data_IF_417834737370
#
_entry.id   IF_417834737370
#
_cell.length_a   1.000
_cell.length_b   1.000
_cell.length_c   1.000
_cell.angle_alpha   90.00
_cell.angle_beta   90.00
_cell.angle_gamma   90.00
#
_symmetry.space_group_name_H-M   'P 1'
#
loop_
_entity.id
_entity.type
_entity.pdbx_description
1 polymer ?
#
# COMPACT_ATOMS: atom_id res chain seq x y z
N UNK A 1 14.00 21.20 12.39
CA UNK A 1 13.61 19.93 11.26
C UNK A 1 14.42 19.55 9.94
N UNK A 2 14.75 18.47 9.36
CA UNK A 2 15.30 18.44 8.15
C UNK A 2 14.62 18.53 7.42
N UNK A 3 13.32 17.72 7.61
CA UNK A 3 11.78 17.69 6.75
C UNK A 3 11.00 18.42 6.78
N UNK A 4 10.10 18.73 6.15
CA UNK A 4 9.05 19.52 6.76
C UNK A 4 7.42 18.51 6.70
N UNK A 5 7.66 17.30 5.49
CA UNK A 5 6.46 16.36 5.74
C UNK A 5 7.33 15.07 5.46
N UNK A 6 6.21 13.65 5.82
CA UNK A 6 6.64 12.34 5.46
C UNK A 6 5.66 11.79 4.31
N UNK A 7 6.53 11.17 3.44
CA UNK A 7 5.36 10.10 2.65
C UNK A 7 5.27 9.06 3.41
N UNK A 8 4.58 7.99 3.70
CA UNK A 8 4.22 7.07 4.24
C UNK A 8 3.26 5.56 3.20
N UNK A 9 4.19 5.02 2.78
CA UNK A 9 3.37 3.70 2.10
C UNK A 9 2.27 3.06 3.18
N UNK A 10 0.96 2.61 2.96
CA UNK A 10 0.21 2.01 3.48
C UNK A 10 0.21 0.42 3.63
N UNK A 11 0.18 -0.70 2.64
CA UNK A 11 0.37 -1.92 3.21
C UNK A 11 1.99 -2.84 3.26
N UNK A 12 1.56 -3.10 4.10
CA UNK A 12 2.82 -3.45 5.22
C UNK A 12 3.88 -2.78 5.82
N UNK A 13 3.34 -1.37 5.65
CA UNK A 13 4.13 -0.29 6.29
C UNK A 13 2.90 0.37 7.52
N UNK A 14 2.22 0.75 7.15
CA UNK A 14 0.85 0.67 8.35
C UNK A 14 -0.13 -0.28 8.30
N UNK A 15 -0.65 -1.19 7.39
CA UNK A 15 -1.97 -1.98 7.51
C UNK A 15 -1.21 -3.22 7.13
N UNK A 16 -1.61 -4.14 8.07
CA UNK A 16 -0.75 -5.25 7.68
C UNK A 16 -1.37 -6.43 6.54
N UNK A 17 -0.68 -6.54 5.63
CA UNK A 17 -1.14 -6.91 3.94
C UNK A 17 -1.66 -8.43 4.08
N UNK A 18 -0.65 -8.99 4.34
CA UNK A 18 -1.18 -10.37 4.83
C UNK A 18 -2.51 -11.38 5.30
N UNK A 19 -2.76 -10.59 6.73
CA UNK A 19 -3.66 -10.72 7.37
C UNK A 19 -4.94 -10.05 6.85
N UNK A 20 -4.70 -9.15 6.61
CA UNK A 20 -6.25 -8.08 5.59
C UNK A 20 -6.55 -9.07 4.30
N UNK A 21 -5.26 -9.32 3.79
CA UNK A 21 -5.58 -10.29 2.46
C UNK A 21 -6.02 -11.32 2.72
N UNK A 22 -5.69 -12.14 4.08
CA UNK A 22 -6.77 -13.50 4.71
C UNK A 22 -8.14 -13.48 4.76
N UNK A 23 -8.17 -11.73 5.43
CA UNK A 23 -9.93 -11.80 6.04
C UNK A 23 -10.87 -11.57 4.68
N UNK A 24 -9.88 -10.79 3.84
CA UNK A 24 -10.75 -10.32 2.43
C UNK A 24 -11.02 -11.67 1.61
N UNK A 25 -10.12 -12.70 1.78
CA UNK A 25 -10.38 -13.62 0.80
C UNK A 25 -11.36 -14.81 1.54
N UNK A 26 -11.43 -14.88 2.70
CA UNK A 26 -12.34 -15.94 3.28
C UNK A 26 -13.58 -15.37 3.29
N UNK A 27 -13.63 -13.90 3.68
CA UNK A 27 -14.65 -13.58 3.17
C UNK A 27 -15.49 -13.70 1.84
N UNK A 28 -14.83 -13.37 0.53
CA UNK A 28 -15.32 -13.54 -0.69
C UNK A 28 -15.35 -15.08 -1.28
N UNK A 29 -14.32 -16.17 -0.58
CA UNK A 29 -14.59 -17.35 -0.80
C UNK A 29 -14.58 -18.37 0.50
N UNK A 30 -15.81 -18.23 1.67
CA UNK A 30 -15.53 -18.75 2.89
C UNK A 30 -15.71 -20.32 2.71
N UNK A 31 -16.07 -20.98 1.47
CA UNK A 31 -16.16 -22.48 1.69
C UNK A 31 -14.90 -22.98 1.26
N UNK A 32 -13.81 -22.56 0.67
CA UNK A 32 -12.67 -22.36 0.27
C UNK A 32 -11.44 -21.83 0.94
N UNK A 33 -11.17 -22.11 2.28
CA UNK A 33 -10.21 -21.23 2.65
C UNK A 33 -8.44 -21.79 2.12
N UNK A 34 -8.80 -23.30 1.77
CA UNK A 34 -7.44 -24.11 1.64
C UNK A 34 -6.82 -22.99 -0.02
N UNK A 35 -7.43 -22.63 -0.62
CA UNK A 35 -7.11 -21.94 -1.84
C UNK A 35 -6.55 -19.88 -1.60
N UNK A 36 -6.04 -20.19 -0.58
CA UNK A 36 -5.71 -18.60 -0.24
C UNK A 36 -4.63 -18.81 -0.57
N UNK A 37 -3.70 -19.92 -0.14
CA UNK A 37 -1.68 -19.47 -0.69
C UNK A 37 -2.15 -19.35 -2.28
N UNK A 38 -2.76 -20.29 -2.75
CA UNK A 38 -2.67 -20.20 -4.53
C UNK A 38 -3.20 -19.42 -4.56
N UNK A 39 -4.25 -18.17 -3.92
CA UNK A 39 -4.59 -17.08 -4.53
C UNK A 39 -3.34 -16.22 -4.38
N UNK A 40 -2.41 -15.75 -3.16
CA UNK A 40 -1.49 -14.94 -2.46
C UNK A 40 -0.46 -15.46 -3.51
N UNK A 41 0.15 -16.47 -3.97
CA UNK A 41 1.69 -16.70 -4.83
C UNK A 41 1.03 -15.80 -6.13
N UNK A 42 -0.10 -16.43 -6.68
CA UNK A 42 -1.04 -15.73 -7.82
C UNK A 42 -0.86 -13.79 -8.09
N UNK A 43 -1.35 -13.53 -6.84
CA UNK A 43 -1.28 -11.86 -6.37
C UNK A 43 0.32 -11.82 -6.19
N UNK A 44 0.96 -12.10 -5.20
CA UNK A 44 2.58 -11.74 -4.88
C UNK A 44 3.22 -11.64 -6.50
N UNK A 45 3.67 -13.08 -7.26
CA UNK A 45 4.04 -12.80 -8.30
C UNK A 45 3.47 -11.94 -9.59
N UNK A 46 2.75 -11.44 -9.55
CA UNK A 46 1.82 -10.52 -10.67
C UNK A 46 2.35 -9.00 -10.23
N UNK A 47 2.34 -8.35 -8.71
CA UNK A 47 2.39 -7.56 -8.24
C UNK A 47 4.12 -7.56 -8.43
N UNK A 48 4.66 -8.42 -8.44
CA UNK A 48 6.28 -8.38 -8.29
C UNK A 48 6.86 -8.21 -9.68
N UNK A 49 5.74 -8.71 -10.91
CA UNK A 49 6.01 -8.23 -12.32
C UNK A 49 5.82 -7.12 -12.50
N UNK A 50 4.28 -6.60 -11.94
CA UNK A 50 4.44 -4.95 -11.91
C UNK A 50 5.25 -4.06 -11.00
N UNK A 51 6.13 -4.50 -10.43
CA UNK A 51 7.48 -3.85 -9.54
C UNK A 51 8.53 -3.01 -10.82
N UNK A 52 8.43 -4.25 -11.38
CA UNK A 52 9.48 -4.16 -12.74
C UNK A 52 8.83 -3.49 -14.17
N UNK A 53 7.40 -3.46 -14.00
CA UNK A 53 7.04 -2.62 -14.99
C UNK A 53 6.54 -3.52 -16.43
N UNK A 54 5.92 -4.43 -15.48
CA UNK A 54 5.31 -5.79 -16.75
C UNK A 54 3.82 -5.14 -17.47
N UNK A 55 3.44 -4.74 -15.82
CA UNK A 55 2.03 -4.63 -15.96
C UNK A 55 1.88 -2.98 -14.73
N UNK A 56 0.91 -2.21 -15.54
CA UNK A 56 0.21 -1.49 -14.50
C UNK A 56 -0.25 -2.10 -13.25
N UNK A 57 -0.63 -1.36 -12.28
CA UNK A 57 -1.76 -1.89 -11.27
C UNK A 57 -2.94 -2.21 -11.89
N UNK A 58 -3.57 -1.64 -12.48
CA UNK A 58 -4.73 -1.56 -12.95
C UNK A 58 -4.62 -2.78 -13.76
N UNK A 59 -3.96 -3.28 -14.65
CA UNK A 59 -3.91 -4.56 -14.84
C UNK A 59 -3.67 -5.61 -13.98
N UNK A 60 -2.76 -5.97 -13.24
CA UNK A 60 -2.61 -6.72 -11.85
C UNK A 60 -4.09 -7.11 -11.22
N UNK A 61 -4.66 -5.63 -10.57
CA UNK A 61 -6.11 -5.52 -10.41
C UNK A 61 -7.10 -6.72 -11.12
N UNK A 62 -7.03 -6.43 -12.24
CA UNK A 62 -7.58 -7.06 -13.35
C UNK A 62 -7.60 -8.78 -13.60
N UNK A 63 -5.74 -8.86 -13.44
CA UNK A 63 -5.74 -10.30 -13.70
C UNK A 63 -5.59 -11.30 -12.77
N UNK A 64 -5.27 -10.93 -11.97
CA UNK A 64 -5.31 -11.80 -10.36
C UNK A 64 -6.45 -12.69 -10.30
N UNK A 65 -7.60 -12.13 -10.10
CA UNK A 65 -8.58 -12.69 -9.95
C UNK A 65 -9.39 -13.85 -11.38
N UNK A 66 -8.95 -13.46 -12.47
CA UNK A 66 -9.13 -14.42 -13.38
C UNK A 66 -7.92 -15.02 -13.63
N UNK A 67 -6.96 -15.66 -13.50
CA UNK A 67 -5.52 -16.47 -12.97
C UNK A 67 -6.06 -17.07 -11.81
N UNK A 68 -6.68 -16.96 -10.73
CA UNK A 68 -6.88 -17.59 -9.29
C UNK A 68 -7.98 -18.50 -9.70
N UNK A 69 -9.09 -17.87 -10.17
CA UNK A 69 -10.44 -18.68 -10.67
C UNK A 69 -10.69 -19.69 -12.23
N UNK A 70 -9.28 -19.18 -13.21
CA UNK A 70 -8.76 -20.36 -13.79
C UNK A 70 -8.15 -21.39 -13.62
N UNK A 71 -7.37 -21.38 -12.38
CA UNK A 71 -6.50 -22.14 -11.40
C UNK A 71 -6.79 -22.58 -10.30
N UNK A 72 -8.35 -22.62 -9.83
CA UNK A 72 -9.63 -23.67 -9.32
C UNK A 72 -10.26 -24.56 -10.08
N UNK A 73 -9.98 -24.37 -11.45
CA UNK A 73 -11.11 -25.21 -12.05
C UNK A 73 -12.65 -24.31 -12.32
N UNK A 74 -12.57 -23.15 -11.89
CA UNK A 74 -14.30 -22.59 -12.00
C UNK A 74 -14.34 -21.89 -13.09
N UNK A 75 -15.50 -21.38 -13.70
CA UNK A 75 -15.98 -21.02 -14.93
C UNK A 75 -15.25 -19.70 -15.04
N UNK A 76 -15.44 -18.74 -16.09
CA UNK A 76 -15.14 -17.53 -16.38
C UNK A 76 -16.00 -16.95 -15.44
N UNK A 77 -17.58 -17.16 -15.60
CA UNK A 77 -18.66 -16.41 -14.86
C UNK A 77 -18.43 -16.17 -13.39
N UNK A 78 -17.61 -16.27 -13.10
CA UNK A 78 -17.16 -16.68 -11.31
C UNK A 78 -16.22 -15.74 -10.84
N UNK A 79 -15.29 -15.30 -11.89
CA UNK A 79 -14.64 -13.88 -11.81
C UNK A 79 -14.89 -13.01 -11.57
N UNK A 80 -16.06 -12.13 -11.72
CA UNK A 80 -16.99 -10.99 -11.36
C UNK A 80 -17.31 -10.95 -10.25
N UNK A 81 -18.07 -11.77 -9.73
CA UNK A 81 -18.57 -12.15 -8.16
C UNK A 81 -17.90 -11.59 -7.44
N UNK A 82 -16.95 -13.12 -7.54
CA UNK A 82 -15.47 -13.13 -6.52
C UNK A 82 -14.72 -12.02 -6.53
N UNK A 83 -14.17 -11.23 -7.58
CA UNK A 83 -13.44 -9.47 -7.73
C UNK A 83 -14.46 -8.72 -6.72
N UNK A 84 -15.66 -8.79 -7.14
CA UNK A 84 -16.29 -7.86 -6.34
C UNK A 84 -16.56 -8.40 -4.66
N UNK A 85 -16.49 -9.07 -4.46
CA UNK A 85 -16.97 -9.53 -3.01
C UNK A 85 -15.49 -9.37 -2.40
N UNK A 86 -14.34 -9.93 -3.06
CA UNK A 86 -12.90 -9.54 -2.25
C UNK A 86 -12.74 -7.99 -2.18
N UNK A 87 -13.11 -7.18 -3.15
CA UNK A 87 -12.66 -6.05 -3.25
C UNK A 87 -13.76 -5.21 -2.31
N UNK A 88 -14.74 -5.59 -2.30
CA UNK A 88 -15.90 -5.02 -1.19
C UNK A 88 -14.99 -5.30 0.44
N UNK A 89 -14.67 -6.59 0.40
CA UNK A 89 -14.00 -6.93 2.00
C UNK A 89 -12.92 -6.17 2.02
N UNK A 90 -11.97 -6.38 1.37
CA UNK A 90 -10.68 -5.49 1.17
C UNK A 90 -10.72 -4.55 1.86
N UNK A 91 -12.05 -3.47 0.97
CA UNK A 91 -12.03 -2.00 1.72
C UNK A 91 -12.27 -1.95 3.23
N UNK A 92 -12.99 -3.24 3.68
CA UNK A 92 -12.92 -3.32 5.13
C UNK A 92 -11.66 -3.84 5.84
N UNK A 93 -10.97 -4.31 5.05
CA UNK A 93 -9.92 -4.48 6.31
C UNK A 93 -8.99 -3.45 6.84
N UNK A 94 -8.62 -3.76 8.01
CA UNK A 94 -7.85 -2.95 8.73
C UNK A 94 -6.92 -3.35 10.30
N UNK A 95 -6.10 -3.74 10.11
CA UNK A 95 -5.89 -4.24 10.88
C UNK A 95 -3.99 -4.13 10.56
N UNK A 96 -4.01 -3.14 11.84
CA UNK A 96 -2.79 -2.27 11.78
C UNK A 96 -1.33 -3.18 11.85
N UNK A 97 0.03 -2.80 11.48
CA UNK A 97 1.39 -3.22 11.44
C UNK A 97 1.63 -2.59 13.10
N UNK A 98 2.42 -3.53 13.96
CA UNK A 98 3.03 -3.29 15.51
C UNK A 98 3.55 -2.15 15.11
N UNK A 99 3.26 -1.18 16.36
CA UNK A 99 3.73 0.57 16.24
C UNK A 99 3.41 1.51 15.37
N UNK A 100 2.50 0.96 14.61
CA UNK A 100 1.81 2.02 13.44
C UNK A 100 1.45 3.11 14.14
N UNK A 101 0.43 2.91 14.27
CA UNK A 101 -0.20 4.17 15.26
C UNK A 101 0.88 5.26 16.26
N UNK A 102 1.19 4.20 16.78
CA UNK A 102 2.69 4.81 18.15
C UNK A 102 3.32 5.87 16.91
N UNK A 103 4.33 5.62 15.57
CA UNK A 103 4.55 5.72 14.77
C UNK A 103 3.88 7.30 14.67
N UNK A 104 2.77 6.99 14.28
CA UNK A 104 1.63 8.18 13.74
C UNK A 104 2.04 9.41 14.39
N UNK A 105 1.40 8.60 15.86
CA UNK A 105 1.41 9.81 17.02
C UNK A 105 2.61 10.62 17.14
N UNK A 106 3.94 9.73 17.21
CA UNK A 106 5.48 10.29 17.42
C UNK A 106 5.83 11.25 16.16
N UNK A 107 5.30 10.73 15.22
CA UNK A 107 5.98 11.71 14.06
C UNK A 107 4.72 12.99 14.01
N UNK A 108 3.37 13.53 14.33
CA UNK A 108 2.48 14.37 14.67
C UNK A 108 2.55 14.91 15.27
N UNK A 109 3.44 14.58 16.46
CA UNK A 109 3.78 15.32 18.05
C UNK A 109 5.49 15.67 17.71
N UNK A 110 5.75 15.79 16.84
CA UNK A 110 7.41 16.36 16.31
C UNK A 110 6.91 17.71 15.27
N UNK A 111 5.49 17.44 14.81
CA UNK A 111 5.19 18.73 13.60
C UNK A 111 5.58 18.19 12.50
N UNK A 112 5.76 16.93 12.26
CA UNK A 112 5.34 16.66 10.59
C UNK A 112 4.51 16.55 10.24
N UNK A 113 4.28 17.23 8.60
CA UNK A 113 2.91 16.67 7.96
C UNK A 113 2.88 15.48 7.34
N UNK A 114 1.92 14.51 7.43
CA UNK A 114 2.14 13.26 6.88
C UNK A 114 0.75 13.24 5.81
N UNK A 115 1.50 12.27 4.99
CA UNK A 115 0.48 12.20 3.28
C UNK A 115 0.73 10.32 3.34
N UNK A 116 -0.02 9.84 3.21
CA UNK A 116 -0.49 8.28 2.88
C UNK A 116 0.01 8.19 1.12
N UNK A 117 1.03 7.35 0.98
CA UNK A 117 1.55 7.13 -0.68
C UNK A 117 1.56 5.66 -0.84
N UNK A 118 0.69 5.05 -1.94
CA UNK A 118 0.00 3.75 -2.13
C UNK A 118 -0.48 3.27 -3.29
N UNK A 119 0.15 2.59 -3.82
CA UNK A 119 -0.35 1.63 -5.05
C UNK A 119 -1.88 0.83 -4.99
N UNK A 120 -2.58 1.52 -4.84
CA UNK A 120 -4.24 1.32 -5.26
C UNK A 120 -5.44 2.11 -5.61
N UNK A 121 -6.40 1.44 -5.27
CA UNK A 121 -7.64 2.29 -5.27
C UNK A 121 -7.72 2.80 -4.24
N UNK A 122 -8.12 4.43 -4.24
CA UNK A 122 -7.88 5.68 -3.98
C UNK A 122 -9.50 5.11 -2.29
N UNK A 123 -10.46 4.71 -3.36
CA UNK A 123 -11.32 4.74 -2.25
C UNK A 123 -11.57 3.96 -1.26
N UNK A 124 -10.66 2.61 -1.49
CA UNK A 124 -10.73 1.38 -0.71
C UNK A 124 -9.60 2.13 0.41
N UNK A 125 -8.22 2.13 -0.17
CA UNK A 125 -7.24 2.27 1.05
C UNK A 125 -7.59 3.74 1.64
N UNK A 126 -8.26 4.79 1.45
CA UNK A 126 -8.95 5.68 2.62
C UNK A 126 -10.50 4.96 3.46
N UNK A 127 -10.82 4.20 2.92
CA UNK A 127 -11.82 3.28 4.19
C UNK A 127 -10.99 2.39 5.16
N UNK A 128 -9.98 2.14 4.54
CA UNK A 128 -9.33 0.94 5.23
C UNK A 128 -8.84 1.99 6.48
N UNK A 129 -8.10 3.03 6.09
CA UNK A 129 -6.98 3.87 7.41
C UNK A 129 -7.85 4.70 7.84
N UNK A 130 -9.66 4.62 7.64
CA UNK A 130 -10.71 5.21 8.27
C UNK A 130 -10.82 3.92 9.43
N UNK A 131 -11.15 3.23 8.88
CA UNK A 131 -11.55 1.83 10.16
C UNK A 131 -10.30 1.46 10.95
N UNK A 132 -9.40 1.61 10.50
CA UNK A 132 -8.04 1.29 10.84
C UNK A 132 -7.75 2.63 12.36
N UNK A 133 -8.76 3.65 12.03
CA UNK A 133 -8.91 4.93 12.45
C UNK A 133 -7.69 5.83 12.82
N UNK A 134 -6.83 6.05 11.64
CA UNK A 134 -5.45 6.19 11.10
C UNK A 134 -5.71 7.60 9.89
N UNK A 135 -7.07 7.33 9.37
CA UNK A 135 -7.01 8.58 8.44
C UNK A 135 -6.99 9.89 8.92
N UNK A 136 -7.19 10.54 9.89
CA UNK A 136 -7.18 11.80 10.70
C UNK A 136 -5.60 12.33 11.04
N UNK A 137 -5.02 11.19 10.48
CA UNK A 137 -3.37 11.48 10.85
C UNK A 137 -2.64 12.00 9.15
N UNK A 138 -3.47 11.59 8.29
CA UNK A 138 -2.61 12.50 6.89
C UNK A 138 -3.80 13.97 6.93
N UNK A 139 -2.82 14.56 6.07
CA UNK A 139 -3.54 15.31 5.47
C UNK A 139 -4.00 15.31 3.91
N UNK A 140 -3.13 14.54 3.10
CA UNK A 140 -3.91 14.11 2.28
C UNK A 140 -3.29 12.45 2.11
N UNK A 141 -4.24 11.99 0.51
CA UNK A 141 -3.52 10.53 0.61
C UNK A 141 -3.71 10.28 -1.01
N UNK A 142 -1.96 10.24 -1.39
CA UNK A 142 -1.83 10.11 -2.74
C UNK A 142 -1.21 8.87 -3.28
N UNK A 143 -2.36 8.01 -3.75
CA UNK A 143 -3.13 6.65 -3.98
C UNK A 143 -3.04 6.66 -5.75
N UNK A 144 -2.27 6.11 -6.11
CA UNK A 144 -1.50 5.78 -7.66
C UNK A 144 -3.03 5.76 -8.96
N UNK A 145 -3.94 5.34 -8.92
CA UNK A 145 -5.18 5.22 -9.84
C UNK A 145 -5.97 6.76 -9.21
N UNK A 146 -5.94 7.50 -8.45
CA UNK A 146 -5.95 9.03 -8.22
C UNK A 146 -5.18 9.72 -8.85
N UNK A 147 -4.02 9.27 -8.63
CA UNK A 147 -2.70 9.70 -9.50
C UNK A 147 -2.84 9.97 -10.98
N UNK A 148 -3.11 8.84 -11.37
CA UNK A 148 -2.71 8.03 -12.88
C UNK A 148 -1.46 7.40 -12.98
N UNK A 149 -0.40 7.70 -12.11
CA UNK A 149 0.78 6.69 -12.29
C UNK A 149 1.27 6.01 -11.30
N UNK A 150 1.93 4.96 -11.24
CA UNK A 150 1.97 4.05 -9.85
C UNK A 150 3.46 4.56 -9.14
N UNK A 151 4.31 4.08 -7.93
CA UNK A 151 5.31 4.27 -7.99
C UNK A 151 5.98 2.67 -8.51
N UNK A 152 6.80 2.69 -8.80
CA UNK A 152 8.12 3.93 -8.67
C UNK A 152 8.03 4.66 -10.28
N UNK A 153 7.15 5.01 -10.78
CA UNK A 153 7.28 6.10 -11.64
C UNK A 153 7.55 7.65 -10.60
N UNK A 154 8.66 8.02 -11.53
CA UNK A 154 8.89 9.52 -10.73
C UNK A 154 7.75 10.36 -10.95
N UNK A 155 6.86 10.33 -12.22
CA UNK A 155 5.65 11.10 -12.09
C UNK A 155 4.35 10.91 -11.20
N UNK A 156 4.15 10.14 -10.49
CA UNK A 156 3.91 9.67 -9.12
C UNK A 156 4.20 10.36 -8.02
N UNK A 157 5.34 10.78 -7.55
CA UNK A 157 6.02 11.18 -6.55
C UNK A 157 6.13 13.25 -6.82
N UNK A 158 6.15 13.00 -8.36
CA UNK A 158 6.22 14.70 -9.09
C UNK A 158 4.73 15.31 -8.51
N UNK A 159 3.52 14.59 -8.83
CA UNK A 159 2.83 15.07 -8.53
C UNK A 159 2.42 15.00 -7.22
N UNK A 160 2.50 14.13 -6.47
CA UNK A 160 2.42 14.29 -4.80
C UNK A 160 3.43 15.32 -4.24
N UNK A 161 4.51 15.28 -4.78
CA UNK A 161 4.90 17.13 -4.26
C UNK A 161 4.60 18.06 -4.78
N UNK A 162 3.68 18.25 -6.09
CA UNK A 162 3.01 19.16 -6.49
C UNK A 162 1.46 19.65 -5.41
N UNK A 163 1.15 18.63 -5.31
CA UNK A 163 -0.03 18.40 -4.22
C UNK A 163 0.19 19.40 -2.98
N UNK A 164 1.08 18.41 -2.33
CA UNK A 164 1.66 19.12 -0.90
C UNK A 164 2.35 20.38 -0.74
N UNK A 165 2.94 20.93 -2.07
CA UNK A 165 3.82 22.50 -2.32
C UNK A 165 4.80 22.73 -1.81
N UNK A 166 5.44 21.05 -1.50
CA UNK A 166 6.88 21.25 -0.83
C UNK A 166 7.89 20.61 -1.99
N UNK A 167 9.46 21.01 -2.13
CA UNK A 167 10.62 20.71 -2.55
C UNK A 167 10.85 18.57 -2.11
N UNK A 168 11.64 18.29 -3.15
CA UNK A 168 11.89 16.89 -2.79
C UNK A 168 12.83 17.02 -1.73
N UNK A 169 13.75 17.67 -0.80
CA UNK A 169 14.33 17.82 -0.58
C UNK A 169 13.56 17.89 0.95
N UNK A 170 13.01 18.41 1.50
CA UNK A 170 11.49 18.89 2.75
C UNK A 170 10.53 17.41 2.73
N UNK A 171 10.75 16.40 2.16
CA UNK A 171 9.94 15.39 2.35
C UNK A 171 10.92 14.20 2.52
N UNK A 172 10.38 13.38 3.56
CA UNK A 172 11.00 12.07 3.32
C UNK A 172 9.90 10.97 2.90
N UNK A 173 10.48 9.39 2.72
CA UNK A 173 9.57 8.75 2.00
C UNK A 173 9.86 7.68 2.75
N UNK A 174 8.75 6.91 4.08
CA UNK A 174 8.81 5.64 4.32
C UNK A 174 8.11 4.73 3.58
N UNK A 175 8.71 3.44 3.80
CA UNK A 175 8.00 2.05 3.00
C UNK A 175 8.36 1.00 3.24
N UNK A 176 8.18 -0.26 2.50
CA UNK A 176 8.34 -1.39 2.94
C UNK A 176 9.24 -1.94 1.69
N UNK A 177 8.92 -1.31 0.44
CA UNK A 177 9.09 -1.75 -0.42
C UNK A 177 10.51 -0.85 -1.40
N UNK A 178 11.74 -1.71 -1.50
CA UNK A 178 12.56 -0.90 -2.18
C UNK A 178 12.69 -0.82 -3.37
N UNK A 179 11.98 -1.33 -4.08
CA UNK A 179 11.49 -0.62 -5.67
C UNK A 179 10.85 0.49 -5.74
N UNK A 180 9.68 -0.14 -4.81
CA UNK A 180 8.95 1.60 -5.27
C UNK A 180 8.63 2.36 -4.34
N UNK A 181 8.97 1.98 -3.23
CA UNK A 181 9.01 3.29 -2.46
C UNK A 181 10.27 4.00 -2.13
N UNK A 182 11.53 3.11 -1.69
CA UNK A 182 12.91 3.74 -1.96
C UNK A 182 13.54 4.25 -2.75
N UNK A 183 13.57 3.25 -4.04
CA UNK A 183 14.09 3.75 -5.12
C UNK A 183 13.32 4.93 -6.13
N UNK A 184 12.04 4.41 -6.16
CA UNK A 184 11.04 5.64 -6.40
C UNK A 184 11.25 6.73 -5.62
N UNK A 185 10.90 6.75 -4.78
CA UNK A 185 11.28 8.35 -4.46
C UNK A 185 12.66 8.41 -4.52
N UNK A 186 13.42 8.30 -4.38
CA UNK A 186 14.95 8.80 -4.58
C UNK A 186 15.08 8.76 -5.82
N UNK A 187 15.04 8.68 -7.05
CA UNK A 187 14.69 9.04 -8.34
C UNK A 187 14.00 10.07 -8.62
N UNK A 188 13.20 11.23 -7.75
CA UNK A 188 12.69 11.60 -7.49
C UNK A 188 12.97 12.83 -6.69
N UNK A 189 14.49 12.56 -6.30
CA UNK A 189 15.14 13.72 -4.93
C UNK A 189 14.58 13.48 -3.62
N UNK A 190 14.06 12.46 -3.35
CA UNK A 190 13.14 12.78 -1.95
C UNK A 190 13.91 11.32 -0.98
N UNK A 191 14.28 11.56 -0.30
CA UNK A 191 14.80 11.34 0.79
C UNK A 191 14.01 9.82 1.01
N UNK A 192 14.71 8.60 1.50
CA UNK A 192 13.76 7.59 1.93
C UNK A 192 14.45 6.46 3.00
N UNK A 193 14.04 6.05 3.34
CA UNK A 193 13.65 4.92 4.46
C UNK A 193 13.48 3.48 4.62
N UNK A 194 14.11 2.70 4.33
CA UNK A 194 13.22 1.35 4.34
C UNK A 194 13.04 0.92 5.52
N UNK A 195 11.70 0.18 5.14
CA UNK A 195 10.99 -0.62 7.05
C UNK A 195 10.82 -1.68 6.45
N UNK A 196 12.26 -3.06 6.85
CA UNK A 196 12.51 -3.99 6.56
C UNK A 196 11.54 -4.48 7.46
N UNK A 197 10.51 -4.65 7.50
CA UNK A 197 9.30 -5.22 8.49
C UNK A 197 9.34 -6.94 8.39
N UNK A 198 10.15 -7.09 7.22
CA UNK A 198 10.03 -9.22 7.33
C UNK A 198 11.78 -9.44 7.97
N UNK A 199 12.66 -8.88 7.76
CA UNK A 199 13.68 -8.53 8.94
C UNK A 199 13.50 -8.14 10.02
N UNK A 200 12.61 -8.02 10.62
CA UNK A 200 12.20 -7.46 12.12
C UNK A 200 12.47 -5.94 12.51
N UNK A 201 12.70 -5.25 11.40
CA UNK A 201 12.26 -3.66 11.80
C UNK A 201 11.60 -3.14 12.68
N UNK A 202 11.73 -2.21 13.61
CA UNK A 202 10.69 -1.72 14.67
C UNK A 202 10.31 -0.32 14.21
N UNK A 203 8.93 0.01 13.38
CA UNK A 203 8.83 1.28 13.10
C UNK A 203 9.47 2.49 14.59
N UNK A 204 9.22 2.19 15.60
CA UNK A 204 9.67 3.24 16.59
C UNK A 204 11.23 3.50 16.37
N UNK A 205 12.17 2.61 16.13
CA UNK A 205 13.42 2.38 16.10
C UNK A 205 13.69 3.15 14.34
N UNK A 206 13.14 2.74 13.35
CA UNK A 206 13.24 3.47 12.46
C UNK A 206 12.95 5.07 12.14
N UNK A 207 12.12 5.60 12.97
CA UNK A 207 12.08 7.49 13.07
C UNK A 207 12.23 7.89 14.41
N UNK A 208 13.51 6.78 14.90
CA UNK A 208 14.22 7.54 16.07
C UNK A 208 14.79 8.80 16.14
N UNK A 209 15.54 8.92 14.65
CA UNK A 209 16.47 9.97 14.61
C UNK A 209 16.09 11.47 13.98
N UNK A 210 13.99 11.10 13.43
CA UNK A 210 13.45 11.97 13.05
C UNK A 210 13.36 13.14 13.93
#
# INVERSE_FOLDING_TARGET
>A
MRYKAIFIDIDDTILDYVPCCREAFDAALPEHPEHFQLFFDIAGRLFSEAKHGKYTIAEVMDLYPKEFIAAIGYPESAVEPFTHAFRAAWGNTHTLVPEAKEMLDALRDKGYRLFAASNSFGHLQRNRLEKAGVLPYFEDTYISMDIGYDKPDIRFFEEALRRCGLKPSEVLMIGDSMTTDIEGARKAGIDALFFDRRGGASLMELIKEL
#
